data_IF_187750926730
#
_entry.id   IF_187750926730
#
_cell.length_a   1.000
_cell.length_b   1.000
_cell.length_c   1.000
_cell.angle_alpha   90.00
_cell.angle_beta   90.00
_cell.angle_gamma   90.00
#
_symmetry.space_group_name_H-M   'P 1'
#
loop_
_entity.id
_entity.type
_entity.pdbx_description
1 polymer ?
#
# COMPACT_ATOMS: atom_id res chain seq x y z
N UNK A 1 16.57 25.33 -8.19
CA UNK A 1 15.50 24.52 -8.19
C UNK A 1 16.05 23.88 -6.33
N UNK A 2 15.35 24.37 -5.65
CA UNK A 2 15.95 23.68 -4.20
C UNK A 2 14.91 22.25 -4.62
N UNK A 3 15.08 21.47 -3.83
CA UNK A 3 14.54 19.82 -3.74
C UNK A 3 13.24 19.96 -3.00
N UNK A 4 11.87 19.43 -3.16
CA UNK A 4 11.01 20.01 -2.65
C UNK A 4 10.95 19.49 -1.35
N UNK A 5 10.46 19.85 0.17
CA UNK A 5 10.57 19.73 1.48
C UNK A 5 10.39 18.23 1.64
N UNK A 6 10.90 17.35 2.66
CA UNK A 6 10.70 16.03 2.66
C UNK A 6 9.16 16.30 2.79
N UNK A 7 8.14 14.86 2.20
CA UNK A 7 6.90 14.61 2.53
C UNK A 7 6.41 14.69 4.31
N UNK A 8 5.80 14.94 4.77
CA UNK A 8 5.80 14.53 6.33
C UNK A 8 5.00 12.79 6.30
N UNK A 9 6.00 12.51 6.84
CA UNK A 9 6.28 11.16 7.08
C UNK A 9 5.10 11.01 8.61
N UNK A 10 4.89 10.10 8.47
CA UNK A 10 4.03 9.67 10.04
C UNK A 10 2.80 10.03 10.17
N UNK A 11 1.82 10.79 9.02
CA UNK A 11 0.57 11.44 9.05
C UNK A 11 0.10 10.10 9.14
N UNK A 12 -1.55 9.91 9.49
CA UNK A 12 -2.36 8.58 9.57
C UNK A 12 -3.06 8.96 8.40
N UNK A 13 -3.21 7.57 7.62
CA UNK A 13 -4.25 7.82 6.65
C UNK A 13 -5.35 6.64 6.55
N UNK A 14 -6.32 6.23 5.89
CA UNK A 14 -6.89 5.75 6.18
C UNK A 14 -8.00 6.34 6.82
N UNK A 15 -8.74 4.76 7.32
CA UNK A 15 -9.95 4.83 8.84
C UNK A 15 -11.12 5.24 8.41
N UNK A 16 -11.67 5.55 9.35
CA UNK A 16 -13.28 5.94 9.19
C UNK A 16 -13.36 8.20 8.63
N UNK A 17 -12.11 8.54 8.68
CA UNK A 17 -11.96 9.85 8.51
C UNK A 17 -11.59 9.89 7.15
N UNK A 18 -10.97 8.81 6.28
CA UNK A 18 -10.82 9.12 5.03
C UNK A 18 -9.50 9.66 4.32
N UNK A 19 -8.76 9.75 5.43
CA UNK A 19 -7.26 10.23 5.56
C UNK A 19 -6.62 9.70 4.28
N UNK A 20 -6.44 10.65 3.24
CA UNK A 20 -5.35 10.59 2.13
C UNK A 20 -3.91 11.08 2.28
N UNK A 21 -2.94 10.25 2.17
CA UNK A 21 -1.08 10.48 1.96
C UNK A 21 -1.44 11.78 0.38
N UNK A 22 -0.33 12.58 0.43
CA UNK A 22 0.31 12.89 -0.70
C UNK A 22 0.39 12.28 -1.70
N UNK A 23 0.63 12.90 -2.85
CA UNK A 23 0.59 12.74 -4.02
C UNK A 23 1.95 11.42 -4.37
N UNK A 24 3.48 12.32 -3.34
CA UNK A 24 4.33 11.60 -3.29
C UNK A 24 4.70 10.12 -2.31
N UNK A 25 3.35 10.08 -1.77
CA UNK A 25 3.61 8.98 -0.43
C UNK A 25 2.36 7.78 -0.71
N UNK A 26 1.97 7.20 -0.06
CA UNK A 26 1.15 5.69 -0.12
C UNK A 26 1.10 5.66 1.45
N UNK A 27 -0.15 5.02 1.67
CA UNK A 27 -0.60 4.66 3.04
C UNK A 27 -0.29 3.51 3.42
N UNK A 28 0.61 2.80 4.37
CA UNK A 28 1.05 1.83 5.15
C UNK A 28 0.49 1.12 6.06
N UNK A 29 -0.52 0.24 5.98
CA UNK A 29 -1.28 -0.54 6.62
C UNK A 29 -0.20 -1.53 7.72
N UNK A 30 1.04 -1.38 7.33
CA UNK A 30 1.98 -2.56 8.18
C UNK A 30 1.53 -3.85 7.79
N UNK A 31 1.51 -4.59 8.91
CA UNK A 31 1.49 -6.02 8.85
C UNK A 31 0.08 -6.71 9.08
N UNK A 32 -0.71 -5.45 9.41
CA UNK A 32 -2.28 -6.14 8.76
C UNK A 32 -2.65 -6.37 7.47
N UNK A 33 -2.89 -7.92 7.36
CA UNK A 33 -2.65 -8.12 5.96
C UNK A 33 -3.99 -8.27 5.34
N UNK A 34 -4.80 -6.64 5.44
CA UNK A 34 -5.81 -5.91 4.92
C UNK A 34 -5.82 -5.04 4.38
N UNK A 35 -6.07 -4.58 2.78
CA UNK A 35 -5.89 -3.45 2.76
C UNK A 35 -7.48 -2.31 3.07
N UNK A 36 -8.56 -3.16 3.79
CA UNK A 36 -9.98 -2.27 3.62
C UNK A 36 -10.22 -3.41 4.86
N UNK A 37 -10.01 -2.91 6.26
CA UNK A 37 -10.74 -3.22 7.28
C UNK A 37 -10.99 -1.48 7.87
N UNK A 38 -12.46 -1.70 7.51
CA UNK A 38 -13.08 -0.70 7.50
C UNK A 38 -12.86 0.73 8.49
N UNK A 39 -11.75 0.69 9.25
CA UNK A 39 -11.38 1.67 10.32
C UNK A 39 -9.93 1.07 10.32
N UNK A 40 -8.61 0.83 9.79
CA UNK A 40 -7.52 0.44 9.96
C UNK A 40 -7.31 1.99 9.76
N UNK A 41 -6.19 2.54 10.60
CA UNK A 41 -5.60 3.31 10.21
C UNK A 41 -3.95 2.96 10.00
N UNK A 42 -3.58 3.48 8.64
CA UNK A 42 -1.91 3.55 8.09
C UNK A 42 -1.38 4.46 8.49
N UNK A 43 0.01 4.49 7.98
CA UNK A 43 0.82 5.70 8.25
C UNK A 43 1.23 5.72 7.08
N UNK A 44 1.06 7.56 6.56
CA UNK A 44 1.61 7.67 4.95
C UNK A 44 3.47 7.93 5.16
N UNK A 45 3.53 6.79 4.55
CA UNK A 45 5.31 6.44 3.89
C UNK A 45 5.38 7.34 2.57
N UNK A 46 6.57 7.83 2.23
CA UNK A 46 7.22 8.17 0.80
C UNK A 46 7.23 7.07 -0.04
N UNK A 47 6.42 7.73 -1.28
CA UNK A 47 7.01 6.14 -2.22
C UNK A 47 8.38 6.40 -2.58
N UNK A 48 8.19 5.21 -2.98
CA UNK A 48 10.11 4.85 -3.35
C UNK A 48 10.42 5.41 -4.49
N UNK A 49 11.70 5.67 -4.57
CA UNK A 49 12.04 6.68 -6.39
C UNK A 49 12.46 5.48 -7.04
N UNK A 50 13.24 4.58 -6.63
CA UNK A 50 13.53 2.79 -7.22
C UNK A 50 13.47 1.59 -6.58
N UNK A 51 13.22 0.55 -7.31
CA UNK A 51 13.14 -0.41 -6.97
C UNK A 51 14.16 -1.34 -7.21
N UNK A 52 14.29 -2.52 -6.77
CA UNK A 52 14.73 -3.32 -7.38
C UNK A 52 13.85 -3.98 -8.41
N UNK A 53 14.59 -5.23 -9.25
CA UNK A 53 13.92 -5.76 -9.97
C UNK A 53 14.08 -7.40 -9.66
N UNK A 54 13.89 -7.73 -8.46
CA UNK A 54 13.31 -9.12 -8.03
C UNK A 54 12.18 -9.44 -8.10
N UNK A 55 11.94 -10.33 -8.86
CA UNK A 55 10.59 -11.03 -8.80
C UNK A 55 10.01 -11.66 -7.90
N UNK A 56 9.00 -10.80 -7.22
CA UNK A 56 8.34 -11.13 -5.61
C UNK A 56 7.28 -10.85 -5.65
N UNK A 57 6.28 -11.55 -6.58
CA UNK A 57 4.96 -10.66 -7.05
C UNK A 57 4.15 -10.54 -5.28
N UNK A 58 3.43 -9.41 -5.58
CA UNK A 58 2.29 -9.36 -4.01
C UNK A 58 0.67 -8.64 -4.99
N UNK A 59 -0.53 -8.46 -4.16
CA UNK A 59 -1.33 -8.23 -4.45
C UNK A 59 -1.29 -6.64 -3.74
N UNK A 60 -2.02 -5.57 -4.42
CA UNK A 60 -2.39 -4.41 -3.90
C UNK A 60 -3.76 -4.08 -3.41
N UNK A 61 -3.80 -3.13 -2.70
CA UNK A 61 -4.69 -2.75 -1.92
C UNK A 61 -6.09 -2.32 -3.01
N UNK A 62 -5.58 -2.14 -4.42
CA UNK A 62 -6.61 -2.14 -5.70
C UNK A 62 -6.90 -3.19 -6.09
N UNK A 63 -6.61 -4.34 -5.87
CA UNK A 63 -6.67 -5.58 -6.66
C UNK A 63 -5.65 -5.92 -7.71
N UNK A 64 -4.40 -4.64 -7.56
CA UNK A 64 -3.86 -5.32 -9.02
C UNK A 64 -2.31 -5.74 -8.72
N UNK A 65 -2.12 -6.57 -9.33
CA UNK A 65 -0.93 -7.28 -9.07
C UNK A 65 0.44 -6.71 -9.32
N UNK A 66 1.67 -6.66 -8.99
CA UNK A 66 3.03 -6.26 -9.17
C UNK A 66 3.78 -6.80 -8.70
N UNK A 67 4.64 -6.61 -9.58
CA UNK A 67 6.23 -7.49 -9.43
C UNK A 67 6.78 -7.67 -8.36
N UNK A 68 6.91 -6.71 -7.28
CA UNK A 68 7.14 -6.92 -6.04
C UNK A 68 6.80 -5.41 -5.14
N UNK A 69 6.53 -5.82 -3.77
CA UNK A 69 6.15 -4.69 -2.70
C UNK A 69 6.50 -3.72 -3.34
N UNK A 70 7.86 -2.96 -3.73
CA UNK A 70 8.44 -2.04 -3.87
C UNK A 70 7.83 -1.10 -5.28
N UNK A 71 7.52 -2.01 -6.19
CA UNK A 71 6.84 -1.79 -7.45
C UNK A 71 5.55 -1.48 -6.89
N UNK A 72 4.39 -1.52 -6.15
CA UNK A 72 3.44 -1.35 -5.64
C UNK A 72 3.11 0.01 -4.92
N UNK A 73 4.40 0.43 -4.17
CA UNK A 73 4.60 1.50 -3.19
C UNK A 73 5.39 2.85 -4.17
N UNK A 74 5.78 2.31 -5.18
CA UNK A 74 6.34 3.22 -6.73
C UNK A 74 4.79 3.65 -6.97
N UNK A 75 3.59 2.90 -7.05
CA UNK A 75 2.01 3.31 -7.45
C UNK A 75 1.25 4.23 -6.77
N UNK A 76 2.05 4.00 -5.49
CA UNK A 76 1.39 4.51 -4.24
C UNK A 76 0.36 3.67 -3.37
N UNK A 77 0.50 2.46 -3.89
CA UNK A 77 -0.20 1.65 -3.23
C UNK A 77 0.30 0.30 -2.44
N UNK A 78 -0.46 0.19 -0.90
CA UNK A 78 0.03 -0.83 0.13
C UNK A 78 -0.36 -2.49 -0.34
N UNK A 79 0.41 -2.95 -0.20
CA UNK A 79 0.23 -4.67 -0.57
C UNK A 79 -0.46 -5.85 0.51
N UNK A 80 -1.80 -6.17 -0.05
CA UNK A 80 -2.53 -7.69 0.55
C UNK A 80 -1.51 -7.88 1.28
N UNK A 81 -0.67 -8.60 0.71
CA UNK A 81 0.60 -9.59 1.09
C UNK A 81 1.07 -10.15 -0.14
N UNK A 82 1.97 -10.83 -0.04
CA UNK A 82 2.79 -11.77 -1.35
C UNK A 82 1.88 -12.91 -1.56
N UNK A 83 2.17 -12.52 -3.30
CA UNK A 83 1.21 -13.59 -4.27
C UNK A 83 0.67 -13.07 -5.11
N UNK A 84 0.32 -13.31 -6.27
CA UNK A 84 -0.59 -12.24 -7.38
C UNK A 84 -2.30 -12.26 -7.00
N UNK A 85 -2.75 -11.16 -7.08
CA UNK A 85 -4.49 -11.37 -6.83
C UNK A 85 -4.78 -12.17 -7.47
N UNK A 86 -6.24 -12.92 -6.40
CA UNK A 86 -6.76 -13.55 -7.15
C UNK A 86 -7.99 -13.30 -8.28
N UNK A 87 -7.58 -13.43 -9.58
CA UNK A 87 -8.94 -12.90 -10.17
C UNK A 87 -10.20 -13.92 -9.93
N UNK A 88 -10.97 -12.54 -8.84
CA UNK A 88 -12.31 -12.86 -8.98
C UNK A 88 -12.64 -13.95 -7.62
N UNK A 89 -12.30 -14.45 -6.54
CA UNK A 89 -12.59 -15.03 -5.99
C UNK A 89 -11.42 -15.07 -4.23
N UNK A 90 -12.14 -14.43 -3.80
CA UNK A 90 -12.03 -14.38 -1.93
C UNK A 90 -11.20 -13.75 -1.09
N UNK A 91 -11.01 -12.62 -1.03
CA UNK A 91 -10.52 -12.13 0.16
C UNK A 91 -11.39 -11.83 1.49
N UNK A 92 -11.90 -13.45 1.97
CA UNK A 92 -12.25 -13.79 2.92
C UNK A 92 -11.45 -14.47 4.31
N UNK A 93 -10.64 -13.87 4.37
CA UNK A 93 -9.79 -14.23 5.93
C UNK A 93 -10.80 -14.00 7.19
N UNK A 94 -11.85 -15.56 6.63
CA UNK A 94 -12.69 -16.62 7.77
C UNK A 94 -14.15 -16.78 7.02
N UNK A 95 -14.17 -18.03 7.25
CA UNK A 95 -15.03 -18.84 7.15
C UNK A 95 -14.65 -20.47 7.24
N UNK A 96 -15.18 -21.01 8.26
CA UNK A 96 -15.90 -20.49 9.44
C UNK A 96 -14.48 -20.59 10.94
#
# INVERSE_FOLDING_TARGET
MLPPPPPPTGVACGGWAGDTCADDEFCDFGDSTGCDFADDQGTCQPRPTACDLLYAPVCGCDGVTYSNECAAHVAGVDSQGPGECATAGGSDPGSP
#
